data_IF_242541898765
#
_entry.id   IF_242541898765
#
_cell.length_a   1.000
_cell.length_b   1.000
_cell.length_c   1.000
_cell.angle_alpha   90.00
_cell.angle_beta   90.00
_cell.angle_gamma   90.00
#
_symmetry.space_group_name_H-M   'P 1'
#
loop_
_entity.id
_entity.type
_entity.pdbx_description
1 polymer ?
#
# COMPACT_ATOMS: atom_id res chain seq x y z
N UNK A 1 -8.49 -5.11 38.38
CA UNK A 1 -7.90 -5.24 36.93
C UNK A 1 -8.32 -6.62 36.95
N UNK A 2 -8.60 -7.26 36.24
CA UNK A 2 -9.05 -8.92 35.91
C UNK A 2 -8.10 -8.38 34.12
N UNK A 3 -7.27 -9.92 34.30
CA UNK A 3 -6.48 -9.72 33.03
C UNK A 3 -7.28 -11.09 32.05
N UNK A 4 -7.81 -10.96 30.78
CA UNK A 4 -8.75 -11.60 30.70
C UNK A 4 -8.29 -11.82 28.82
N UNK A 5 -8.70 -12.65 28.28
CA UNK A 5 -8.19 -13.30 27.01
C UNK A 5 -8.83 -11.94 26.12
N UNK A 6 -8.37 -12.49 24.76
CA UNK A 6 -8.99 -11.76 23.38
C UNK A 6 -9.93 -12.09 23.26
N UNK A 7 -10.85 -13.31 23.45
CA UNK A 7 -11.87 -13.60 23.16
C UNK A 7 -13.03 -13.16 23.94
N UNK A 8 -12.61 -13.23 25.36
CA UNK A 8 -13.47 -12.36 26.32
C UNK A 8 -13.58 -10.64 26.29
N UNK A 9 -12.40 -10.28 25.77
CA UNK A 9 -12.62 -9.00 25.15
C UNK A 9 -13.40 -8.54 24.04
N UNK A 10 -13.59 -9.65 23.03
CA UNK A 10 -14.58 -9.76 22.11
C UNK A 10 -16.03 -9.84 22.37
N UNK A 11 -16.29 -10.90 23.10
CA UNK A 11 -17.51 -11.03 23.34
C UNK A 11 -17.79 -9.81 24.48
N UNK A 12 -17.09 -9.27 25.52
CA UNK A 12 -17.49 -8.23 26.19
C UNK A 12 -17.85 -6.96 24.74
N UNK A 13 -17.14 -6.87 24.23
CA UNK A 13 -17.64 -5.60 23.26
C UNK A 13 -18.66 -5.93 22.06
N UNK A 14 -18.59 -7.00 21.70
CA UNK A 14 -19.75 -7.69 21.02
C UNK A 14 -21.04 -7.68 21.52
N UNK A 15 -21.30 -7.46 22.97
CA UNK A 15 -22.22 -7.66 23.98
C UNK A 15 -22.79 -6.02 23.80
N UNK A 16 -22.49 -5.23 23.38
CA UNK A 16 -22.75 -3.63 23.82
C UNK A 16 -23.33 -3.52 21.91
N UNK A 17 -22.30 -4.13 21.10
CA UNK A 17 -21.78 -3.18 19.61
C UNK A 17 -22.20 -4.68 18.43
N UNK A 18 -22.30 -5.28 19.32
CA UNK A 18 -22.97 -6.83 18.37
C UNK A 18 -23.98 -6.64 17.24
N UNK A 19 -24.15 -6.26 16.33
CA UNK A 19 -24.92 -6.19 15.18
C UNK A 19 -25.92 -5.03 15.18
N UNK A 20 -25.61 -3.71 16.08
CA UNK A 20 -26.52 -2.97 16.39
C UNK A 20 -25.76 -1.53 16.00
N UNK A 21 -26.56 -0.39 15.55
CA UNK A 21 -25.78 1.26 15.16
C UNK A 21 -25.45 1.38 17.04
N UNK A 22 -24.30 2.07 16.57
CA UNK A 22 -23.67 2.64 17.89
C UNK A 22 -22.96 3.85 17.63
N UNK A 23 -22.88 5.24 18.42
CA UNK A 23 -22.26 6.48 18.58
C UNK A 23 -20.73 6.11 19.23
N UNK A 24 -20.05 6.05 18.27
CA UNK A 24 -18.51 6.58 18.97
C UNK A 24 -17.87 7.70 19.26
N UNK A 25 -17.17 8.07 20.06
CA UNK A 25 -16.29 8.92 20.81
C UNK A 25 -15.14 8.62 20.95
N UNK A 26 -13.95 9.41 20.67
CA UNK A 26 -12.52 9.08 20.90
C UNK A 26 -11.88 10.11 21.03
N UNK A 27 -10.94 10.08 21.80
CA UNK A 27 -10.17 11.25 22.35
C UNK A 27 -8.69 10.14 22.51
N UNK A 28 -7.46 11.46 22.00
CA UNK A 28 -6.05 11.00 22.25
C UNK A 28 -5.87 12.01 22.92
N UNK A 29 -5.25 11.10 24.42
CA UNK A 29 -4.23 11.81 25.38
C UNK A 29 -2.99 11.20 25.27
N UNK A 30 -1.49 12.04 24.50
CA UNK A 30 -0.51 11.78 24.84
C UNK A 30 -0.51 10.50 23.73
N UNK A 31 0.24 8.91 24.49
CA UNK A 31 0.05 7.87 23.62
C UNK A 31 -1.37 7.12 24.00
N UNK A 32 -2.16 7.15 24.92
CA UNK A 32 -3.40 6.65 25.41
C UNK A 32 -4.36 7.14 24.53
N UNK A 33 -5.45 6.28 23.77
CA UNK A 33 -6.59 6.37 22.92
C UNK A 33 -7.46 5.65 24.14
N UNK A 34 -9.34 6.98 24.40
CA UNK A 34 -10.04 6.25 25.02
C UNK A 34 -11.17 6.19 24.20
N UNK A 35 -11.48 5.14 23.84
CA UNK A 35 -12.94 5.16 23.09
C UNK A 35 -14.10 4.53 23.63
N UNK A 36 -15.13 5.24 23.33
CA UNK A 36 -16.76 5.34 23.83
C UNK A 36 -18.00 4.52 23.16
N UNK A 37 -18.14 3.68 22.92
CA UNK A 37 -19.53 3.50 22.37
C UNK A 37 -20.60 3.27 23.12
N UNK A 38 -21.35 4.09 22.37
CA UNK A 38 -22.52 4.02 23.30
C UNK A 38 -24.31 3.50 22.37
N UNK A 39 -25.00 2.79 22.34
CA UNK A 39 -25.97 2.35 22.01
C UNK A 39 -27.05 2.42 22.82
N UNK A 40 -28.00 1.45 22.00
CA UNK A 40 -29.35 1.68 23.64
C UNK A 40 -29.30 0.17 24.29
N UNK A 41 -27.89 -0.30 24.27
CA UNK A 41 -27.73 -1.67 25.18
C UNK A 41 -26.91 -1.30 26.26
N UNK A 42 -26.32 -0.02 26.40
CA UNK A 42 -25.33 0.79 27.06
C UNK A 42 -24.16 1.06 26.58
N UNK A 43 -23.31 1.59 27.11
CA UNK A 43 -22.40 2.14 26.43
C UNK A 43 -21.03 1.02 27.19
N UNK A 44 -20.25 0.37 25.93
CA UNK A 44 -18.70 0.24 26.22
C UNK A 44 -17.41 1.46 25.76
N UNK A 45 -16.49 0.77 27.16
CA UNK A 45 -15.59 1.98 27.02
C UNK A 45 -14.47 1.36 26.97
N UNK A 46 -13.38 1.94 26.75
CA UNK A 46 -11.74 1.06 26.31
C UNK A 46 -10.96 2.47 26.19
N UNK A 47 -9.63 1.99 26.92
CA UNK A 47 -8.55 2.75 26.93
C UNK A 47 -6.81 1.59 26.72
N UNK A 48 -6.51 2.58 25.32
CA UNK A 48 -5.72 1.80 24.89
C UNK A 48 -3.91 2.55 24.87
N UNK A 49 -3.51 1.76 25.58
CA UNK A 49 -1.95 2.23 26.30
C UNK A 49 -1.00 1.53 25.57
N UNK A 50 -0.76 1.83 24.73
CA UNK A 50 0.35 1.27 23.75
C UNK A 50 0.15 -0.60 23.63
N UNK A 51 -0.79 -0.84 23.67
CA UNK A 51 -1.14 -2.73 23.09
C UNK A 51 -2.22 -2.89 24.31
N UNK A 52 -2.02 -2.29 25.71
CA UNK A 52 -2.46 -2.78 26.93
C UNK A 52 -3.79 -1.84 26.62
N UNK A 53 -5.04 -2.80 26.53
CA UNK A 53 -6.38 -2.31 25.67
C UNK A 53 -7.34 -2.71 27.85
N UNK A 54 -7.37 -1.40 28.36
CA UNK A 54 -8.22 -1.51 29.96
C UNK A 54 -9.70 -1.45 29.00
N UNK A 55 -10.94 -2.34 29.63
CA UNK A 55 -11.72 -1.99 28.85
C UNK A 55 -13.11 -2.52 30.35
N UNK A 56 -14.59 -2.12 30.07
CA UNK A 56 -15.37 -1.95 30.87
C UNK A 56 -16.90 -1.72 29.91
N UNK A 57 -18.35 -1.84 30.76
CA UNK A 57 -19.49 -1.20 30.51
C UNK A 57 -19.90 -1.27 31.35
N UNK A 58 -21.18 -0.68 30.93
CA UNK A 58 -22.86 -0.25 31.58
C UNK A 58 -22.95 -1.98 32.30
N UNK A 59 -22.90 -2.58 31.54
CA UNK A 59 -23.33 -4.18 32.16
C UNK A 59 -22.64 -4.85 32.74
N UNK A 60 -20.76 -4.06 32.87
CA UNK A 60 -19.82 -5.09 32.77
C UNK A 60 -19.19 -3.91 33.75
N UNK A 61 -19.23 -3.41 35.12
CA UNK A 61 -18.59 -1.79 35.48
C UNK A 61 -16.97 -2.64 35.58
N UNK A 62 -17.08 -3.91 36.34
CA UNK A 62 -15.51 -4.08 36.72
C UNK A 62 -14.37 -3.93 35.50
N UNK A 63 -13.64 -3.00 35.87
CA UNK A 63 -12.32 -2.73 34.52
C UNK A 63 -11.49 -4.32 34.83
N UNK A 64 -11.31 -4.44 32.81
CA UNK A 64 -10.51 -5.88 32.92
C UNK A 64 -9.58 -5.80 31.45
N UNK A 65 -8.61 -6.10 31.43
CA UNK A 65 -7.62 -6.03 30.80
C UNK A 65 -7.08 -7.19 30.04
N UNK A 66 -6.87 -6.49 28.19
CA UNK A 66 -6.41 -7.86 27.85
C UNK A 66 -5.05 -6.79 26.79
N UNK A 67 -4.08 -7.42 26.85
CA UNK A 67 -2.79 -7.34 25.92
C UNK A 67 -2.46 -7.83 24.59
N UNK A 68 -2.66 -6.68 23.72
CA UNK A 68 -2.74 -6.81 22.42
C UNK A 68 -1.71 -7.49 21.55
N UNK A 69 -0.54 -7.65 22.91
CA UNK A 69 0.94 -8.39 22.44
C UNK A 69 0.85 -10.03 22.73
N UNK A 70 -0.24 -10.63 23.56
CA UNK A 70 -0.36 -11.71 24.26
C UNK A 70 -1.18 -12.65 22.79
N UNK A 71 -1.80 -11.79 21.68
CA UNK A 71 -2.42 -12.08 20.48
C UNK A 71 -0.83 -12.74 19.38
N UNK A 72 0.04 -12.55 20.10
CA UNK A 72 1.49 -12.60 18.63
C UNK A 72 1.83 -13.98 19.63
N UNK A 73 1.74 -14.55 20.13
CA UNK A 73 2.24 -15.56 21.34
C UNK A 73 1.73 -16.90 20.89
N UNK A 74 0.01 -16.77 21.01
CA UNK A 74 -0.91 -17.80 20.71
C UNK A 74 -0.32 -19.06 19.98
N UNK A 75 -0.39 -20.14 20.09
CA UNK A 75 -0.08 -21.23 19.04
C UNK A 75 -1.61 -21.50 18.10
N UNK A 76 -0.99 -21.26 17.00
CA UNK A 76 -1.81 -21.45 16.01
C UNK A 76 -2.84 -22.71 15.99
N UNK A 77 -4.07 -22.27 16.23
CA UNK A 77 -5.30 -23.12 16.48
C UNK A 77 -5.39 -23.94 14.87
N UNK A 78 -5.88 -25.01 14.39
CA UNK A 78 -5.96 -25.69 13.53
C UNK A 78 -6.92 -24.94 12.44
N UNK A 79 -6.37 -25.33 11.42
CA UNK A 79 -6.61 -24.27 10.09
C UNK A 79 -8.24 -25.03 9.73
N UNK A 80 -9.01 -24.25 10.11
CA UNK A 80 -10.42 -23.89 9.42
C UNK A 80 -9.81 -22.97 7.97
N UNK A 81 -10.15 -23.33 7.27
CA UNK A 81 -10.25 -22.54 5.71
C UNK A 81 -10.99 -21.62 6.43
N UNK A 82 -11.38 -21.13 7.14
CA UNK A 82 -12.03 -19.80 6.63
C UNK A 82 -11.00 -18.35 7.19
N UNK A 83 -10.58 -18.10 6.28
CA UNK A 83 -9.94 -16.38 6.24
C UNK A 83 -10.46 -15.69 7.06
N UNK A 84 -10.26 -15.15 8.12
CA UNK A 84 -10.50 -14.31 9.10
C UNK A 84 -10.37 -12.65 8.53
N UNK A 85 -11.53 -11.89 7.96
CA UNK A 85 -11.54 -10.88 7.06
C UNK A 85 -10.61 -9.87 7.82
N UNK A 86 -10.05 -8.88 7.52
CA UNK A 86 -9.19 -8.20 7.89
C UNK A 86 -9.86 -6.82 8.33
N UNK A 87 -9.59 -5.93 9.28
CA UNK A 87 -10.19 -4.47 9.56
C UNK A 87 -10.45 -3.82 8.34
N UNK A 88 -9.72 -3.25 6.83
CA UNK A 88 -9.99 -2.53 6.20
C UNK A 88 -11.31 -3.58 5.52
N UNK A 89 -10.97 -4.89 5.03
CA UNK A 89 -12.03 -5.72 3.99
C UNK A 89 -13.38 -5.53 4.88
N UNK A 90 -13.73 -5.80 6.09
CA UNK A 90 -14.93 -5.32 6.87
C UNK A 90 -15.24 -4.02 6.07
N UNK A 91 -14.18 -3.01 6.69
CA UNK A 91 -15.16 -1.53 6.35
C UNK A 91 -15.22 -1.38 4.76
N UNK A 92 -14.29 -1.80 3.48
CA UNK A 92 -14.77 -1.93 2.26
C UNK A 92 -15.95 -2.27 1.95
N UNK A 93 -16.62 -3.63 3.00
CA UNK A 93 -17.61 -4.25 2.41
C UNK A 93 -19.05 -3.40 3.13
N UNK A 94 -18.69 -2.84 4.24
CA UNK A 94 -19.94 -1.85 4.62
C UNK A 94 -19.95 -0.99 3.78
N UNK A 95 -18.76 -0.25 3.56
CA UNK A 95 -19.03 0.83 2.22
C UNK A 95 -19.81 0.40 1.09
N UNK A 96 -19.48 -0.50 0.34
CA UNK A 96 -20.29 -1.24 -0.71
C UNK A 96 -21.67 -1.61 -0.31
N UNK A 97 -22.15 -1.97 0.45
CA UNK A 97 -22.88 -2.28 1.41
C UNK A 97 -24.17 -0.97 1.46
N UNK A 98 -23.92 -0.12 2.03
CA UNK A 98 -24.51 0.92 2.76
C UNK A 98 -24.40 2.21 2.09
N UNK A 99 -23.54 2.23 0.88
CA UNK A 99 -23.59 3.52 0.11
C UNK A 99 -24.25 3.02 -1.19
N UNK A 100 -25.04 4.01 -1.31
CA UNK A 100 -26.04 3.96 -2.52
C UNK A 100 -25.65 5.01 -4.09
N UNK A 101 -24.63 5.85 -3.49
CA UNK A 101 -23.99 6.53 -4.50
C UNK A 101 -22.72 6.93 -4.41
N UNK A 102 -21.76 5.98 -5.59
CA UNK A 102 -20.47 6.14 -4.74
C UNK A 102 -19.37 7.45 -5.16
N UNK A 103 -19.93 8.29 -5.87
CA UNK A 103 -19.84 9.41 -5.96
C UNK A 103 -19.32 10.40 -5.10
N UNK A 104 -20.33 10.62 -3.81
CA UNK A 104 -19.93 10.98 -3.06
C UNK A 104 -19.45 10.98 -2.02
N UNK A 105 -18.24 9.49 -2.22
CA UNK A 105 -16.89 9.03 -1.15
C UNK A 105 -16.38 10.34 -1.17
N UNK A 106 -15.82 10.30 0.12
CA UNK A 106 -14.18 10.95 0.58
C UNK A 106 -13.18 10.45 -0.10
N UNK A 107 -12.24 11.06 0.19
CA UNK A 107 -10.81 10.54 -0.45
C UNK A 107 -10.42 9.26 0.19
N UNK A 108 -10.96 9.14 2.15
CA UNK A 108 -10.83 7.99 2.77
C UNK A 108 -11.41 6.58 2.05
N UNK A 109 -12.56 7.29 2.02
CA UNK A 109 -13.34 5.86 1.62
C UNK A 109 -13.18 5.36 0.64
N UNK A 110 -12.71 6.55 -0.35
CA UNK A 110 -12.31 5.63 -1.89
C UNK A 110 -10.97 4.64 -1.63
N UNK A 111 -9.69 5.32 -1.05
CA UNK A 111 -8.89 4.72 -0.33
C UNK A 111 -9.39 2.93 -0.04
N UNK A 112 -10.23 2.85 1.27
CA UNK A 112 -10.72 2.07 1.60
C UNK A 112 -11.20 0.95 0.70
N UNK A 113 -12.06 1.44 0.00
CA UNK A 113 -12.55 0.31 -0.93
C UNK A 113 -11.37 -0.03 -2.36
N UNK A 114 -10.20 0.98 -2.35
CA UNK A 114 -9.06 0.58 -3.00
C UNK A 114 -8.22 -0.14 -2.94
N UNK A 115 -7.78 0.06 -1.20
CA UNK A 115 -7.27 -0.61 -0.78
C UNK A 115 -7.26 -1.23 1.16
N UNK A 116 -8.11 -1.20 1.25
CA UNK A 116 -8.27 -1.40 2.50
C UNK A 116 -8.14 -2.84 2.99
N UNK A 117 -8.06 -3.60 1.81
CA UNK A 117 -7.91 -5.51 2.07
C UNK A 117 -6.58 -5.82 2.54
N UNK A 118 -5.85 -4.70 2.09
CA UNK A 118 -3.97 -4.68 2.48
C UNK A 118 -4.03 -4.38 3.84
N UNK A 119 -4.97 -4.09 5.12
CA UNK A 119 -4.59 -3.71 6.09
C UNK A 119 -5.33 -4.49 7.42
N UNK A 120 -4.85 -5.01 8.12
CA UNK A 120 -5.60 -6.20 9.20
C UNK A 120 -6.57 -5.22 10.57
N UNK A 121 -5.31 -4.15 11.05
CA UNK A 121 -5.90 -3.65 11.65
C UNK A 121 -6.37 -1.82 11.77
N UNK A 122 -6.87 -1.23 12.31
CA UNK A 122 -7.58 0.39 12.03
C UNK A 122 -6.34 1.22 12.09
N UNK A 123 -5.45 1.35 12.86
CA UNK A 123 -4.03 1.70 12.68
C UNK A 123 -3.23 1.41 11.68
N UNK A 124 -2.95 0.38 10.76
CA UNK A 124 -2.48 0.21 9.74
C UNK A 124 -3.35 1.24 8.83
N UNK A 125 -4.46 0.78 8.58
CA UNK A 125 -5.43 1.22 7.66
C UNK A 125 -5.16 2.83 7.43
N UNK A 126 -5.22 3.75 8.56
CA UNK A 126 -4.97 4.74 9.51
C UNK A 126 -3.76 5.57 8.63
N UNK A 127 -2.64 4.39 8.73
CA UNK A 127 -1.12 5.01 8.38
C UNK A 127 -0.65 5.08 6.82
N UNK A 128 -1.86 3.99 6.15
CA UNK A 128 -1.89 3.44 5.25
C UNK A 128 -2.27 4.61 4.22
N UNK A 129 -3.42 5.06 4.53
CA UNK A 129 -4.16 6.42 4.17
C UNK A 129 -3.14 7.64 4.20
N UNK A 130 -2.40 8.20 5.00
CA UNK A 130 -1.44 8.73 5.80
C UNK A 130 -0.24 9.16 4.81
N UNK A 131 0.20 7.80 4.23
CA UNK A 131 0.84 7.88 3.31
C UNK A 131 0.42 7.89 1.70
N UNK A 132 -0.55 7.58 1.90
CA UNK A 132 -0.83 7.58 0.46
C UNK A 132 -1.19 9.18 0.79
N UNK A 133 -2.07 9.84 1.28
CA UNK A 133 -2.27 11.60 1.49
C UNK A 133 -0.94 11.95 1.18
N UNK A 134 -0.07 11.79 1.91
CA UNK A 134 1.61 12.41 1.60
C UNK A 134 2.36 12.29 0.06
N UNK A 135 1.68 11.13 -0.35
CA UNK A 135 2.51 10.83 -1.85
C UNK A 135 1.52 11.48 -3.02
N UNK A 136 0.23 12.10 -2.47
CA UNK A 136 -0.72 12.67 -3.44
C UNK A 136 -0.31 13.85 -3.24
N UNK A 137 0.39 14.65 -2.39
CA UNK A 137 0.53 16.36 -1.66
C UNK A 137 2.22 15.91 -2.07
N UNK A 138 2.86 15.27 -2.65
CA UNK A 138 3.95 15.57 -3.12
C UNK A 138 4.99 15.57 -2.16
N UNK A 139 4.94 15.34 -1.07
CA UNK A 139 5.62 14.97 0.48
C UNK A 139 6.31 13.56 0.06
N UNK A 140 7.47 13.29 0.44
CA UNK A 140 8.60 12.24 -0.29
C UNK A 140 8.25 11.69 1.55
N UNK A 141 8.18 10.13 1.25
CA UNK A 141 7.84 8.98 2.24
C UNK A 141 8.72 8.62 3.09
N UNK A 142 8.82 8.37 4.17
CA UNK A 142 9.93 8.39 4.86
C UNK A 142 10.37 6.86 4.40
N UNK A 143 12.05 6.32 4.86
CA UNK A 143 12.21 4.90 4.46
C UNK A 143 11.20 3.57 5.63
N UNK A 144 10.92 4.31 6.53
CA UNK A 144 10.27 3.32 7.40
C UNK A 144 8.61 3.43 7.04
N UNK A 145 8.42 4.35 6.14
CA UNK A 145 6.74 4.46 5.66
C UNK A 145 6.98 3.88 4.17
N UNK A 146 7.92 3.57 3.60
CA UNK A 146 7.95 2.87 2.30
C UNK A 146 8.18 1.36 2.51
N UNK A 147 8.58 1.14 3.89
CA UNK A 147 8.47 -0.13 4.35
C UNK A 147 7.95 -0.83 4.32
N UNK A 148 7.12 0.11 5.36
CA UNK A 148 5.49 -0.44 6.05
C UNK A 148 4.69 -0.86 4.80
N UNK A 149 4.37 0.18 3.54
CA UNK A 149 3.73 -0.01 2.59
C UNK A 149 3.85 -1.32 1.43
N UNK A 150 5.33 -1.54 1.32
CA UNK A 150 6.07 -2.60 0.83
C UNK A 150 5.21 -3.99 1.91
N UNK A 151 5.10 -4.02 3.01
CA UNK A 151 5.05 -4.90 3.92
C UNK A 151 3.80 -4.99 3.88
N UNK A 152 2.51 -3.91 3.71
CA UNK A 152 1.13 -4.42 3.92
C UNK A 152 0.59 -5.22 2.00
N UNK A 153 1.67 -5.25 1.23
CA UNK A 153 1.34 -5.89 0.17
C UNK A 153 2.12 -7.28 0.10
N UNK A 154 3.55 -7.40 0.50
CA UNK A 154 4.21 -8.53 0.47
C UNK A 154 3.81 -9.25 1.78
N UNK A 155 2.91 -9.61 2.67
CA UNK A 155 3.15 -10.13 3.89
C UNK A 155 3.60 -11.76 3.75
N UNK A 156 4.27 -12.29 2.80
CA UNK A 156 4.59 -13.42 2.76
C UNK A 156 6.19 -13.52 2.73
N UNK A 157 6.99 -12.21 2.26
CA UNK A 157 8.33 -11.94 2.17
C UNK A 157 9.38 -11.06 3.13
N UNK A 158 9.68 -11.96 4.48
CA UNK A 158 9.79 -11.41 5.13
C UNK A 158 11.27 -10.83 5.32
N UNK A 159 11.89 -11.66 4.48
CA UNK A 159 13.47 -11.23 3.81
C UNK A 159 13.64 -10.06 3.10
N UNK A 160 12.88 -9.09 2.52
CA UNK A 160 12.52 -8.43 1.63
C UNK A 160 13.30 -7.37 1.60
N UNK A 161 14.64 -7.38 1.26
CA UNK A 161 15.36 -5.54 1.36
C UNK A 161 14.89 -4.70 1.13
N UNK A 162 14.32 -3.74 1.00
CA UNK A 162 13.83 -2.31 0.76
C UNK A 162 14.78 -1.11 0.57
N UNK A 163 15.61 -1.12 1.37
CA UNK A 163 16.66 0.22 1.62
C UNK A 163 17.63 0.64 0.29
N UNK A 164 17.64 -0.48 -0.48
CA UNK A 164 18.23 -0.02 -1.35
C UNK A 164 17.54 0.52 -2.83
N UNK A 165 16.27 0.07 -2.70
CA UNK A 165 15.70 0.88 -3.99
C UNK A 165 14.89 2.10 -3.34
N UNK A 166 15.01 2.24 -1.84
CA UNK A 166 14.45 3.37 -1.75
C UNK A 166 15.58 4.54 -1.47
N UNK A 167 16.50 4.06 -1.34
CA UNK A 167 17.71 4.87 -1.55
C UNK A 167 18.03 5.44 -3.16
N UNK A 168 17.61 4.33 -3.73
CA UNK A 168 18.38 4.80 -5.56
C UNK A 168 17.04 6.00 -5.73
N UNK A 169 15.84 5.64 -5.25
CA UNK A 169 14.39 6.60 -5.48
C UNK A 169 14.53 8.28 -4.97
N UNK A 170 14.92 7.88 -3.73
CA UNK A 170 15.19 9.64 -2.93
C UNK A 170 16.16 9.88 -3.69
N UNK A 171 17.56 9.21 -4.42
CA UNK A 171 18.81 10.04 -5.43
C UNK A 171 17.88 10.53 -6.29
N UNK A 172 16.57 9.59 -7.30
CA UNK A 172 16.33 10.24 -8.51
C UNK A 172 15.82 11.41 -7.99
N UNK A 173 14.69 11.96 -7.07
CA UNK A 173 14.15 13.05 -6.35
C UNK A 173 15.39 14.11 -6.29
N UNK A 174 16.24 13.71 -5.43
CA UNK A 174 17.76 14.59 -4.99
C UNK A 174 18.06 15.13 -6.71
N UNK A 175 18.05 14.52 -7.94
CA UNK A 175 18.38 14.92 -9.42
C UNK A 175 17.44 15.41 -9.34
N UNK A 176 16.38 15.56 -8.86
CA UNK A 176 14.86 16.09 -9.38
C UNK A 176 13.88 15.37 -10.80
N UNK A 177 14.62 13.93 -11.03
CA UNK A 177 14.11 13.39 -11.80
C UNK A 177 12.87 12.41 -11.55
N UNK A 178 12.48 12.46 -10.55
CA UNK A 178 11.19 11.77 -9.77
C UNK A 178 10.26 13.07 -8.75
N UNK A 179 9.21 12.93 -8.60
CA UNK A 179 8.78 13.87 -8.01
C UNK A 179 8.67 13.09 -6.37
N UNK A 180 8.51 13.94 -5.19
CA UNK A 180 8.60 13.24 -3.79
C UNK A 180 7.30 11.82 -3.91
N UNK A 181 6.21 12.32 -4.87
CA UNK A 181 4.79 11.95 -4.36
C UNK A 181 5.45 10.32 -5.58
N UNK A 182 5.93 10.34 -6.44
CA UNK A 182 6.09 9.09 -7.63
C UNK A 182 6.91 8.13 -6.37
N UNK A 183 7.66 8.25 -5.37
CA UNK A 183 8.48 7.34 -4.44
C UNK A 183 7.21 6.36 -4.11
N UNK A 184 6.01 6.83 -3.23
CA UNK A 184 5.35 5.86 -3.15
C UNK A 184 4.52 4.86 -3.96
N UNK A 185 4.51 4.81 -5.18
CA UNK A 185 4.11 4.21 -6.16
C UNK A 185 5.18 2.76 -6.33
N UNK A 186 6.87 2.92 -6.68
CA UNK A 186 7.13 2.35 -6.56
C UNK A 186 7.39 0.89 -5.09
N UNK A 187 6.45 0.97 -3.92
CA UNK A 187 6.20 0.06 -3.21
C UNK A 187 5.06 -0.68 -3.98
N UNK A 188 4.14 -0.14 -4.99
CA UNK A 188 3.75 -0.76 -5.49
C UNK A 188 4.24 -2.09 -6.70
N UNK A 189 5.12 -1.29 -7.12
CA UNK A 189 5.87 -1.79 -8.28
C UNK A 189 6.57 -3.06 -7.66
N UNK A 190 6.14 -4.28 -6.96
CA UNK A 190 7.05 -5.08 -6.10
C UNK A 190 7.93 -5.53 -7.08
N UNK A 191 8.10 -5.41 -7.95
CA UNK A 191 9.30 -6.17 -8.88
C UNK A 191 10.40 -5.52 -8.68
N UNK A 192 10.01 -4.24 -8.95
CA UNK A 192 11.73 -3.16 -8.87
C UNK A 192 12.35 -3.45 -7.29
N UNK A 193 11.78 -4.01 -6.24
CA UNK A 193 12.48 -4.42 -5.11
C UNK A 193 13.51 -5.29 -5.65
N UNK A 194 13.47 -6.19 -6.30
CA UNK A 194 14.31 -7.64 -6.36
C UNK A 194 15.26 -7.00 -7.17
N UNK A 195 15.03 -5.62 -8.09
CA UNK A 195 16.73 -5.42 -9.19
C UNK A 195 16.46 -3.83 -8.68
N UNK A 196 16.67 -3.18 -7.70
CA UNK A 196 16.76 -2.10 -7.87
C UNK A 196 17.72 -0.87 -8.72
N UNK A 197 18.62 -1.57 -9.89
CA UNK A 197 19.42 -1.14 -11.10
C UNK A 197 18.35 -1.17 -11.91
N UNK A 198 17.52 -1.49 -12.24
CA UNK A 198 16.44 -1.60 -12.89
C UNK A 198 15.45 -0.17 -13.57
N UNK A 199 15.46 0.42 -11.91
CA UNK A 199 15.32 1.97 -12.18
C UNK A 199 16.16 2.85 -12.36
N UNK A 200 16.20 2.83 -13.91
CA UNK A 200 16.82 3.74 -14.54
C UNK A 200 16.27 4.93 -15.13
N UNK A 201 16.72 6.18 -15.54
CA UNK A 201 15.95 7.03 -15.88
C UNK A 201 16.25 7.77 -17.18
N UNK A 202 15.54 8.11 -18.01
CA UNK A 202 16.28 9.03 -19.53
C UNK A 202 15.31 10.12 -19.79
N UNK A 203 15.59 11.37 -20.27
CA UNK A 203 15.24 12.41 -20.18
C UNK A 203 14.48 12.74 -21.94
N UNK A 204 13.32 13.19 -21.83
CA UNK A 204 12.46 12.58 -23.02
C UNK A 204 12.58 14.46 -23.89
N UNK A 205 13.13 16.02 -22.87
CA UNK A 205 12.60 17.19 -22.84
C UNK A 205 13.31 17.80 -22.18
N UNK A 206 14.13 18.63 -21.92
CA UNK A 206 14.80 20.10 -21.25
C UNK A 206 14.08 19.39 -19.60
N UNK A 207 13.99 18.83 -18.64
CA UNK A 207 13.77 18.49 -17.28
C UNK A 207 12.44 17.79 -17.36
N UNK A 208 12.29 17.00 -18.31
CA UNK A 208 11.06 16.31 -18.05
C UNK A 208 11.64 14.83 -17.82
N UNK A 209 11.64 14.11 -17.15
CA UNK A 209 12.26 12.52 -17.31
C UNK A 209 11.25 11.64 -16.69
N UNK A 210 11.33 10.23 -17.81
CA UNK A 210 11.21 9.09 -17.87
C UNK A 210 11.51 8.20 -16.59
N UNK A 211 10.97 7.51 -15.55
CA UNK A 211 11.87 6.67 -14.85
C UNK A 211 10.74 4.94 -14.93
N UNK A 212 11.86 3.92 -15.19
CA UNK A 212 11.61 2.59 -15.26
C UNK A 212 10.92 2.33 -14.55
N UNK A 213 9.49 1.71 -14.25
CA UNK A 213 8.77 1.16 -12.95
C UNK A 213 8.54 -0.30 -13.81
N UNK A 214 8.95 -1.20 -15.07
CA UNK A 214 8.33 -2.27 -15.30
C UNK A 214 9.45 -3.00 -14.93
N UNK A 215 8.98 -3.97 -14.89
CA UNK A 215 10.11 -5.23 -14.02
C UNK A 215 10.34 -6.25 -14.94
N UNK A 216 9.52 -6.77 -15.85
CA UNK A 216 9.65 -7.93 -16.71
C UNK A 216 11.05 -7.79 -17.15
N UNK A 217 12.19 -8.30 -17.54
CA UNK A 217 13.10 -8.17 -18.15
C UNK A 217 13.05 -9.22 -19.27
N UNK A 218 13.55 -8.75 -20.38
CA UNK A 218 13.17 -9.48 -21.77
C UNK A 218 14.77 -10.00 -22.66
N UNK A 219 14.50 -10.53 -23.85
CA UNK A 219 15.81 -10.59 -24.41
C UNK A 219 16.17 -9.32 -25.62
N UNK A 220 17.03 -8.82 -25.68
CA UNK A 220 17.18 -8.30 -27.22
C UNK A 220 15.73 -8.58 -28.14
N UNK A 221 16.17 -9.70 -28.63
CA UNK A 221 15.63 -10.13 -29.93
C UNK A 221 13.94 -10.02 -29.34
N UNK A 222 13.33 -10.23 -28.48
CA UNK A 222 12.13 -10.12 -28.22
C UNK A 222 11.75 -8.75 -28.23
N UNK A 223 12.81 -8.28 -27.51
CA UNK A 223 12.37 -6.49 -27.88
C UNK A 223 12.56 -5.93 -29.03
N UNK A 224 13.05 -6.34 -29.74
CA UNK A 224 13.05 -5.91 -31.15
C UNK A 224 11.98 -6.34 -31.95
N UNK A 225 11.21 -7.66 -31.28
CA UNK A 225 10.09 -8.06 -32.15
C UNK A 225 8.88 -7.22 -31.60
N UNK A 226 8.46 -7.11 -30.43
CA UNK A 226 7.75 -6.13 -30.06
C UNK A 226 7.66 -4.58 -30.30
N UNK A 227 8.90 -4.16 -30.58
CA UNK A 227 8.89 -2.65 -31.11
C UNK A 227 8.49 -2.59 -32.33
N UNK A 228 9.03 -3.47 -33.06
CA UNK A 228 8.67 -3.40 -34.23
C UNK A 228 6.56 -3.71 -34.89
N UNK A 229 6.52 -4.65 -34.40
CA UNK A 229 5.31 -4.77 -33.95
C UNK A 229 4.45 -3.67 -33.90
N UNK A 230 4.56 -3.31 -32.83
CA UNK A 230 3.67 -2.19 -32.29
C UNK A 230 3.66 -1.07 -33.15
N UNK A 231 5.09 -0.48 -33.48
CA UNK A 231 5.24 0.76 -34.24
C UNK A 231 5.49 1.21 -35.89
N UNK A 232 5.35 -0.26 -36.25
CA UNK A 232 5.60 -0.62 -37.37
C UNK A 232 7.34 -0.15 -37.89
N UNK A 233 8.42 -0.14 -36.91
CA UNK A 233 10.11 -0.23 -37.44
C UNK A 233 10.51 -1.21 -38.10
N UNK A 234 11.79 -1.57 -38.75
CA UNK A 234 11.98 -1.92 -39.86
C UNK A 234 13.22 -2.61 -38.40
N UNK A 235 12.85 -4.41 -38.14
CA UNK A 235 13.51 -4.89 -37.54
C UNK A 235 15.14 -4.80 -37.72
N UNK A 236 15.68 -4.93 -39.00
CA UNK A 236 16.89 -4.25 -39.41
C UNK A 236 17.91 -3.31 -39.15
N UNK A 237 17.21 -2.05 -38.43
CA UNK A 237 17.30 -0.78 -38.26
C UNK A 237 17.25 -0.55 -36.47
N UNK A 238 16.80 -1.48 -36.29
CA UNK A 238 16.21 -0.99 -34.08
C UNK A 238 17.30 -1.89 -33.98
N UNK A 239 18.46 -0.97 -32.68
CA UNK A 239 19.30 -1.72 -32.34
C UNK A 239 18.90 -1.28 -30.71
N UNK A 240 18.51 -2.23 -29.57
CA UNK A 240 18.34 -2.45 -28.67
C UNK A 240 19.16 -1.25 -27.16
N UNK A 241 18.98 -0.90 -26.59
CA UNK A 241 20.41 0.15 -25.59
C UNK A 241 19.90 -0.59 -24.28
N UNK A 242 20.68 -0.81 -23.65
CA UNK A 242 20.96 -1.19 -22.31
C UNK A 242 19.78 -2.92 -22.48
N UNK A 243 19.11 -2.99 -20.83
CA UNK A 243 18.28 -3.85 -20.52
C UNK A 243 16.89 -3.44 -20.76
N UNK A 244 16.17 -4.24 -21.52
CA UNK A 244 14.69 -4.13 -22.48
C UNK A 244 14.01 -4.44 -20.74
N UNK A 245 12.98 -3.68 -20.68
CA UNK A 245 11.80 -4.48 -20.04
C UNK A 245 10.49 -4.37 -20.56
N UNK A 246 9.72 -5.48 -20.45
CA UNK A 246 8.57 -5.81 -20.91
C UNK A 246 7.82 -6.57 -20.19
N UNK A 247 6.22 -5.99 -19.73
CA UNK A 247 5.51 -6.75 -19.22
C UNK A 247 4.00 -7.25 -20.35
N UNK A 248 3.80 -6.12 -20.73
CA UNK A 248 2.89 -5.84 -21.52
C UNK A 248 2.88 -4.75 -22.47
N UNK A 249 2.12 -4.54 -23.32
CA UNK A 249 2.07 -3.37 -24.13
C UNK A 249 2.03 -2.21 -23.78
N UNK A 250 1.25 -2.45 -22.80
CA UNK A 250 1.08 -0.42 -21.65
C UNK A 250 2.05 -0.77 -20.53
N UNK A 251 2.82 -1.37 -19.97
CA UNK A 251 3.92 -1.93 -19.33
C UNK A 251 5.35 -2.29 -19.41
N UNK A 252 5.94 -1.37 -20.00
CA UNK A 252 7.48 -1.41 -20.76
C UNK A 252 8.29 -0.32 -20.44
N UNK A 253 9.54 -0.71 -20.34
CA UNK A 253 10.72 0.15 -20.57
C UNK A 253 11.79 -0.08 -21.60
N UNK A 254 11.82 0.47 -22.64
CA UNK A 254 12.44 -0.22 -23.95
C UNK A 254 13.41 1.20 -24.43
N UNK A 255 14.61 1.09 -24.42
CA UNK A 255 15.44 1.92 -25.13
C UNK A 255 16.23 1.42 -26.31
N UNK A 256 15.91 1.78 -27.52
CA UNK A 256 16.42 1.62 -29.04
C UNK A 256 16.78 3.17 -29.85
N UNK A 257 18.06 2.43 -30.33
CA UNK A 257 18.40 3.12 -31.48
C UNK A 257 17.69 2.45 -32.71
N UNK A 258 16.94 3.30 -33.45
CA UNK A 258 16.30 3.26 -35.19
C UNK A 258 16.56 4.68 -36.01
N UNK A 259 17.45 4.53 -36.96
CA UNK A 259 17.28 5.72 -38.20
C UNK A 259 17.97 7.15 -37.41
N UNK A 260 19.64 6.63 -36.48
CA UNK A 260 19.55 7.88 -36.75
C UNK A 260 19.21 8.72 -34.87
N UNK A 261 18.15 8.11 -34.62
CA UNK A 261 17.28 8.35 -33.50
C UNK A 261 16.97 7.68 -32.40
N UNK A 262 17.36 8.05 -31.04
CA UNK A 262 17.01 7.22 -29.77
C UNK A 262 15.58 7.34 -29.50
N UNK A 263 15.20 6.45 -29.26
CA UNK A 263 13.56 6.19 -28.84
C UNK A 263 13.22 5.18 -27.51
N UNK A 264 12.99 5.59 -26.43
CA UNK A 264 11.87 4.97 -25.50
C UNK A 264 10.53 4.49 -25.59
N UNK A 265 10.76 3.66 -25.62
CA UNK A 265 9.10 2.75 -25.51
C UNK A 265 8.34 2.82 -24.08
N UNK A 266 7.51 3.17 -23.48
CA UNK A 266 7.57 3.23 -22.10
C UNK A 266 5.76 3.75 -22.39
N UNK A 267 4.99 2.43 -20.86
CA UNK A 267 3.80 2.84 -20.66
C UNK A 267 3.20 2.83 -22.06
N UNK A 268 2.94 2.34 -23.18
CA UNK A 268 2.06 2.52 -23.89
C UNK A 268 2.58 3.73 -25.21
N UNK A 269 3.51 4.46 -24.51
CA UNK A 269 4.25 5.64 -25.64
C UNK A 269 5.22 5.65 -25.92
N UNK A 270 5.52 6.48 -27.22
CA UNK A 270 7.00 6.45 -27.87
C UNK A 270 7.52 7.72 -27.61
N UNK A 271 8.50 7.88 -27.34
CA UNK A 271 9.41 9.41 -26.80
C UNK A 271 10.72 8.98 -27.67
N UNK A 272 10.80 10.03 -27.80
CA UNK A 272 12.29 10.67 -28.41
C UNK A 272 13.39 10.75 -27.17
N UNK A 273 14.24 9.79 -26.74
CA UNK A 273 15.21 10.22 -26.05
C UNK A 273 15.85 12.03 -26.47
N UNK A 274 15.91 12.70 -25.06
CA UNK A 274 17.09 13.71 -25.37
C UNK A 274 18.18 13.65 -24.98
N UNK A 275 19.28 14.06 -25.56
CA UNK A 275 20.88 13.63 -25.62
C UNK A 275 21.27 14.84 -25.69
#
# INVERSE_FOLDING_TARGET
MTHVSFEEYEAAKAEIIGGVQYKEDSTLEGSTIRKTYTTERGTFYEVNDGGRVEFWSDKHPESRIYDENERAEAPAAPVTTERVPGYGELLSDKIRTTTQDFSKLNDFEKFILDRGYLYDTEEELKAGYDRSWKASHGILVTAEEFDAEIKSRVKWDKALDTAKLYETLVRLVQEKKLTPGDVMQYAVYTWCLRKPEAVVAYEEAPGKWLVNNCGTEISEERARVEVCEEWGFEASRVRIIGTPYYDATDWQFIRFDCAHMTWLWTNGNLYQVYE
#
